data_IF_105661966368
#
_entry.id   IF_105661966368
#
_cell.length_a   1.000
_cell.length_b   1.000
_cell.length_c   1.000
_cell.angle_alpha   90.00
_cell.angle_beta   90.00
_cell.angle_gamma   90.00
#
_symmetry.space_group_name_H-M   'P 1'
#
loop_
_entity.id
_entity.type
_entity.pdbx_description
1 polymer ?
2 water ?
#
# COMPACT_ATOMS: atom_id res chain seq x y z
N UNK A 2 -13.18 -23.74 -7.67
CA UNK A 2 -13.90 -22.57 -8.23
C UNK A 2 -13.00 -21.33 -8.31
N UNK A 3 -13.42 -20.34 -9.10
CA UNK A 3 -12.65 -19.12 -9.29
C UNK A 3 -12.46 -18.35 -7.98
N UNK A 4 -13.54 -18.16 -7.23
CA UNK A 4 -13.45 -17.44 -5.96
C UNK A 4 -12.44 -18.10 -5.04
N UNK A 5 -12.49 -19.41 -4.93
CA UNK A 5 -11.56 -20.14 -4.07
C UNK A 5 -10.14 -20.01 -4.60
N UNK A 6 -10.02 -19.78 -5.90
CA UNK A 6 -8.72 -19.63 -6.53
C UNK A 6 -8.11 -18.27 -6.14
N UNK A 7 -8.94 -17.23 -6.17
CA UNK A 7 -8.49 -15.89 -5.80
C UNK A 7 -8.06 -15.86 -4.33
N UNK A 8 -8.88 -16.44 -3.45
CA UNK A 8 -8.59 -16.47 -2.02
C UNK A 8 -7.20 -17.04 -1.76
N UNK A 9 -6.90 -18.16 -2.40
CA UNK A 9 -5.60 -18.81 -2.24
C UNK A 9 -4.46 -17.97 -2.79
N UNK A 10 -4.66 -17.37 -3.96
CA UNK A 10 -3.63 -16.56 -4.58
C UNK A 10 -3.26 -15.33 -3.73
N UNK A 11 -4.25 -14.75 -3.06
CA UNK A 11 -3.99 -13.57 -2.23
C UNK A 11 -3.73 -13.90 -0.77
N UNK A 12 -3.83 -15.18 -0.42
CA UNK A 12 -3.58 -15.63 0.94
C UNK A 12 -4.56 -15.10 1.98
N UNK A 13 -5.79 -14.79 1.57
CA UNK A 13 -6.79 -14.28 2.48
C UNK A 13 -7.40 -15.37 3.38
N UNK A 14 -7.80 -14.99 4.58
CA UNK A 14 -8.40 -15.91 5.53
C UNK A 14 -9.77 -15.37 5.95
N UNK A 15 -10.69 -16.28 6.30
CA UNK A 15 -12.06 -15.92 6.72
C UNK A 15 -12.05 -15.06 7.97
N UNK A 16 -11.10 -15.37 8.85
CA UNK A 16 -10.98 -14.63 10.11
C UNK A 16 -9.53 -14.64 10.57
N UNK A 17 -9.14 -13.59 11.28
CA UNK A 17 -7.78 -13.50 11.78
C UNK A 17 -7.75 -13.04 13.22
N UNK A 18 -6.63 -13.30 13.88
CA UNK A 18 -6.44 -12.88 15.24
C UNK A 18 -5.60 -11.60 15.14
N UNK A 19 -6.18 -10.48 15.54
CA UNK A 19 -5.51 -9.20 15.47
C UNK A 19 -4.09 -9.21 16.05
N UNK A 20 -3.96 -9.61 17.31
CA UNK A 20 -2.66 -9.65 17.97
C UNK A 20 -1.65 -10.46 17.18
N UNK A 21 -2.08 -11.61 16.69
CA UNK A 21 -1.19 -12.48 15.92
C UNK A 21 -0.76 -11.85 14.59
N UNK A 22 -1.69 -11.18 13.90
CA UNK A 22 -1.36 -10.57 12.61
C UNK A 22 -0.46 -9.35 12.80
N UNK A 23 -0.65 -8.62 13.90
CA UNK A 23 0.19 -7.45 14.20
C UNK A 23 1.62 -7.99 14.31
N UNK A 24 1.77 -9.05 15.11
CA UNK A 24 3.07 -9.64 15.36
C UNK A 24 3.75 -10.17 14.09
N UNK A 25 3.00 -10.89 13.27
CA UNK A 25 3.55 -11.46 12.04
C UNK A 25 4.15 -10.34 11.17
N UNK A 26 3.43 -9.23 11.06
CA UNK A 26 3.88 -8.10 10.27
C UNK A 26 5.13 -7.43 10.85
N UNK A 27 5.14 -7.20 12.16
CA UNK A 27 6.27 -6.57 12.82
C UNK A 27 7.53 -7.44 12.75
N UNK A 28 7.42 -8.73 13.08
CA UNK A 28 8.58 -9.61 13.03
C UNK A 28 9.10 -9.78 11.61
N UNK A 29 8.18 -9.74 10.64
CA UNK A 29 8.54 -9.84 9.23
C UNK A 29 9.46 -8.65 8.95
N UNK A 30 8.99 -7.44 9.24
CA UNK A 30 9.78 -6.23 9.03
C UNK A 30 11.12 -6.30 9.75
N UNK A 31 11.09 -6.66 11.03
CA UNK A 31 12.30 -6.77 11.84
C UNK A 31 13.26 -7.81 11.25
N UNK A 32 12.72 -8.97 10.89
CA UNK A 32 13.54 -10.02 10.32
C UNK A 32 14.24 -9.58 9.03
N UNK A 33 13.52 -8.82 8.22
CA UNK A 33 14.06 -8.34 6.95
C UNK A 33 15.26 -7.41 7.18
N UNK A 34 15.06 -6.43 8.06
CA UNK A 34 16.12 -5.47 8.37
C UNK A 34 17.36 -6.15 8.96
N UNK A 35 17.15 -7.15 9.81
CA UNK A 35 18.26 -7.86 10.42
C UNK A 35 19.06 -8.70 9.42
N UNK A 36 18.39 -9.17 8.38
CA UNK A 36 19.04 -9.97 7.35
C UNK A 36 19.89 -9.10 6.41
N UNK A 37 19.59 -7.80 6.37
CA UNK A 37 20.32 -6.86 5.52
C UNK A 37 20.68 -5.64 6.34
N UNK A 38 21.72 -5.77 7.18
CA UNK A 38 22.19 -4.68 8.05
C UNK A 38 22.56 -3.36 7.38
N UNK A 39 22.76 -3.36 6.07
CA UNK A 39 23.09 -2.08 5.42
C UNK A 39 21.85 -1.21 5.29
N UNK A 40 20.67 -1.79 5.53
CA UNK A 40 19.44 -1.02 5.46
C UNK A 40 19.26 -0.30 6.80
N UNK A 41 19.03 1.00 6.77
CA UNK A 41 18.88 1.74 8.02
C UNK A 41 17.51 2.36 8.24
N UNK A 42 16.71 2.46 7.18
CA UNK A 42 15.40 3.06 7.34
C UNK A 42 14.30 2.50 6.48
N UNK A 43 13.08 2.69 6.98
CA UNK A 43 11.86 2.27 6.30
C UNK A 43 11.20 3.55 5.84
N UNK A 44 10.85 3.61 4.57
CA UNK A 44 10.22 4.81 4.03
C UNK A 44 8.80 4.49 3.58
N UNK A 45 7.86 5.30 4.02
CA UNK A 45 6.46 5.11 3.68
C UNK A 45 5.73 6.43 3.40
N UNK A 46 4.88 6.43 2.38
CA UNK A 46 4.11 7.62 2.08
C UNK A 46 2.89 7.66 3.01
N UNK A 47 2.65 8.81 3.63
CA UNK A 47 1.52 8.96 4.55
C UNK A 47 0.44 9.79 3.87
N UNK A 48 -0.75 9.23 3.72
CA UNK A 48 -1.85 9.93 3.06
C UNK A 48 -2.99 10.31 4.01
N UNK A 49 -2.96 9.77 5.21
CA UNK A 49 -4.01 10.06 6.16
C UNK A 49 -5.08 8.98 6.10
N UNK A 50 -4.93 8.07 5.13
CA UNK A 50 -5.89 6.98 4.99
C UNK A 50 -5.58 5.78 5.86
N UNK A 51 -6.56 4.89 5.96
CA UNK A 51 -6.45 3.68 6.76
C UNK A 51 -5.19 2.85 6.50
N UNK A 52 -4.99 2.46 5.25
CA UNK A 52 -3.85 1.63 4.87
C UNK A 52 -2.47 2.16 5.28
N UNK A 53 -2.15 3.40 4.92
CA UNK A 53 -0.85 3.95 5.26
C UNK A 53 -0.72 4.18 6.77
N UNK A 54 -1.82 4.50 7.43
CA UNK A 54 -1.77 4.73 8.87
C UNK A 54 -1.39 3.43 9.57
N UNK A 55 -2.04 2.33 9.18
CA UNK A 55 -1.75 1.03 9.77
C UNK A 55 -0.31 0.61 9.45
N UNK A 56 0.09 0.76 8.19
CA UNK A 56 1.43 0.39 7.77
C UNK A 56 2.47 1.23 8.53
N UNK A 57 2.20 2.53 8.64
CA UNK A 57 3.11 3.41 9.34
C UNK A 57 3.31 2.98 10.79
N UNK A 58 2.22 2.67 11.48
CA UNK A 58 2.29 2.25 12.87
C UNK A 58 3.12 0.98 13.01
N UNK A 59 2.89 0.02 12.12
CA UNK A 59 3.64 -1.23 12.16
C UNK A 59 5.14 -1.00 11.91
N UNK A 60 5.47 -0.03 11.06
CA UNK A 60 6.87 0.25 10.77
C UNK A 60 7.55 0.85 12.01
N UNK A 61 6.92 1.84 12.63
CA UNK A 61 7.51 2.48 13.80
C UNK A 61 7.72 1.46 14.92
N UNK A 62 6.78 0.52 15.06
CA UNK A 62 6.89 -0.51 16.10
C UNK A 62 8.10 -1.40 15.85
N UNK A 63 8.32 -1.76 14.59
CA UNK A 63 9.45 -2.61 14.25
C UNK A 63 10.77 -1.90 14.54
N UNK A 64 10.85 -0.61 14.21
CA UNK A 64 12.04 0.17 14.46
C UNK A 64 12.26 0.35 15.98
N UNK A 65 11.20 0.69 16.70
CA UNK A 65 11.32 0.87 18.15
C UNK A 65 11.88 -0.38 18.82
N UNK A 66 11.34 -1.54 18.47
CA UNK A 66 11.82 -2.77 19.07
C UNK A 66 13.26 -3.09 18.70
N UNK A 67 13.62 -2.88 17.43
CA UNK A 67 15.00 -3.16 17.01
C UNK A 67 16.00 -2.32 17.81
N UNK A 68 15.69 -1.04 17.99
CA UNK A 68 16.58 -0.15 18.74
C UNK A 68 16.84 -0.66 20.14
N UNK A 69 15.76 -1.01 20.85
CA UNK A 69 15.89 -1.50 22.21
C UNK A 69 16.68 -2.79 22.27
N UNK A 70 16.34 -3.72 21.39
CA UNK A 70 16.96 -5.03 21.35
C UNK A 70 18.40 -5.11 20.81
N UNK A 71 18.76 -4.24 19.88
CA UNK A 71 20.11 -4.28 19.30
C UNK A 71 20.97 -3.07 19.66
N UNK A 72 20.36 -2.03 20.20
CA UNK A 72 21.11 -0.85 20.57
C UNK A 72 21.55 -0.03 19.35
N UNK A 73 21.09 -0.42 18.16
CA UNK A 73 21.44 0.30 16.94
C UNK A 73 20.63 1.58 16.84
N UNK A 74 21.26 2.70 17.16
CA UNK A 74 20.59 4.00 17.17
C UNK A 74 20.35 4.67 15.81
N UNK A 75 20.98 4.16 14.75
CA UNK A 75 20.82 4.76 13.43
C UNK A 75 19.57 4.31 12.66
N UNK A 76 18.86 3.31 13.16
CA UNK A 76 17.66 2.84 12.49
C UNK A 76 16.56 3.89 12.63
N UNK A 77 15.81 4.14 11.56
CA UNK A 77 14.75 5.11 11.66
C UNK A 77 13.62 4.89 10.66
N UNK A 78 12.40 5.25 11.07
CA UNK A 78 11.25 5.15 10.19
C UNK A 78 11.00 6.55 9.69
N UNK A 79 10.90 6.69 8.37
CA UNK A 79 10.69 7.99 7.76
C UNK A 79 9.33 8.06 7.07
N UNK A 80 8.44 8.86 7.63
CA UNK A 80 7.11 9.06 7.07
C UNK A 80 7.19 10.22 6.07
N UNK A 81 6.64 10.01 4.88
CA UNK A 81 6.70 11.04 3.85
C UNK A 81 5.32 11.56 3.45
N UNK A 82 5.15 12.88 3.49
CA UNK A 82 3.90 13.48 3.06
C UNK A 82 4.13 13.95 1.63
N UNK A 83 3.27 13.51 0.73
CA UNK A 83 3.43 13.84 -0.68
C UNK A 83 2.21 14.56 -1.25
N UNK A 84 1.96 15.78 -0.78
CA UNK A 84 0.81 16.57 -1.25
C UNK A 84 0.97 17.09 -2.67
N UNK A 85 -0.15 17.21 -3.36
CA UNK A 85 -0.15 17.75 -4.71
C UNK A 85 -0.61 19.19 -4.52
N UNK A 86 0.33 20.10 -4.34
CA UNK A 86 -0.03 21.48 -4.11
C UNK A 86 -0.41 21.69 -2.65
N UNK A 87 -1.64 21.34 -2.31
CA UNK A 87 -2.13 21.48 -0.94
C UNK A 87 -3.40 20.65 -0.66
N UNK A 91 -6.01 18.88 5.85
CA UNK A 91 -5.05 17.76 6.05
C UNK A 91 -5.01 17.31 7.51
N UNK A 92 -6.17 17.36 8.17
CA UNK A 92 -6.25 16.95 9.56
C UNK A 92 -6.06 15.45 9.74
N UNK A 93 -6.44 14.68 8.72
CA UNK A 93 -6.27 13.24 8.78
C UNK A 93 -4.79 12.89 8.81
N UNK A 94 -4.01 13.55 7.96
CA UNK A 94 -2.56 13.30 7.93
C UNK A 94 -1.97 13.62 9.29
N UNK A 95 -2.33 14.78 9.82
CA UNK A 95 -1.84 15.22 11.12
C UNK A 95 -2.22 14.25 12.22
N UNK A 96 -3.46 13.77 12.19
CA UNK A 96 -3.93 12.82 13.19
C UNK A 96 -3.17 11.51 13.07
N UNK A 97 -2.96 11.05 11.84
CA UNK A 97 -2.25 9.80 11.61
C UNK A 97 -0.83 9.90 12.15
N UNK A 98 -0.14 10.99 11.80
CA UNK A 98 1.21 11.20 12.26
C UNK A 98 1.30 11.21 13.79
N UNK A 99 0.33 11.86 14.43
CA UNK A 99 0.28 11.93 15.88
C UNK A 99 0.13 10.54 16.49
N UNK A 100 -0.59 9.67 15.80
CA UNK A 100 -0.81 8.30 16.26
C UNK A 100 0.40 7.40 16.01
N UNK A 101 1.07 7.62 14.88
CA UNK A 101 2.24 6.83 14.53
C UNK A 101 3.47 7.26 15.33
N UNK A 102 3.64 8.57 15.48
CA UNK A 102 4.77 9.16 16.19
C UNK A 102 6.08 8.74 15.51
N UNK A 103 6.21 9.03 14.21
CA UNK A 103 7.41 8.68 13.44
C UNK A 103 8.68 9.39 13.88
N UNK A 104 9.82 8.74 13.66
CA UNK A 104 11.10 9.36 14.02
C UNK A 104 11.33 10.61 13.20
N UNK A 105 10.86 10.58 11.96
CA UNK A 105 11.09 11.69 11.04
C UNK A 105 9.96 11.84 10.03
N UNK A 106 9.60 13.09 9.75
CA UNK A 106 8.54 13.38 8.79
C UNK A 106 9.07 14.33 7.73
N UNK A 107 8.91 13.96 6.47
CA UNK A 107 9.35 14.80 5.36
C UNK A 107 8.12 15.14 4.53
N UNK A 108 8.09 16.36 4.03
CA UNK A 108 6.99 16.80 3.21
C UNK A 108 7.57 17.18 1.86
N UNK A 109 7.05 16.56 0.82
CA UNK A 109 7.50 16.81 -0.54
C UNK A 109 6.29 17.13 -1.42
N UNK A 110 6.27 18.33 -1.97
CA UNK A 110 5.18 18.74 -2.83
C UNK A 110 5.50 18.30 -4.26
N UNK A 111 4.66 17.42 -4.80
CA UNK A 111 4.88 16.90 -6.14
C UNK A 111 4.32 17.73 -7.29
N UNK A 112 3.52 18.74 -6.98
CA UNK A 112 2.91 19.55 -8.04
C UNK A 112 3.92 20.07 -9.04
N UNK A 113 5.01 20.65 -8.54
CA UNK A 113 6.03 21.17 -9.43
C UNK A 113 6.51 20.19 -10.48
N UNK A 114 6.87 18.99 -10.05
CA UNK A 114 7.35 17.96 -10.97
C UNK A 114 6.29 17.51 -11.97
N UNK A 115 5.05 17.33 -11.52
CA UNK A 115 3.99 16.89 -12.41
C UNK A 115 3.75 17.89 -13.56
N UNK A 116 3.68 19.17 -13.23
CA UNK A 116 3.48 20.21 -14.25
C UNK A 116 4.65 20.25 -15.21
N UNK A 117 5.84 20.03 -14.70
CA UNK A 117 7.02 20.03 -15.56
C UNK A 117 6.93 18.87 -16.56
N UNK A 118 6.48 17.70 -16.08
CA UNK A 118 6.34 16.53 -16.95
C UNK A 118 5.30 16.79 -18.03
N UNK A 119 4.19 17.40 -17.65
CA UNK A 119 3.14 17.69 -18.60
C UNK A 119 3.57 18.71 -19.63
N UNK A 120 4.35 19.70 -19.23
CA UNK A 120 4.81 20.71 -20.16
C UNK A 120 5.69 20.06 -21.23
N UNK A 121 6.58 19.18 -20.79
CA UNK A 121 7.46 18.47 -21.71
C UNK A 121 6.62 17.63 -22.68
N UNK A 122 5.55 17.02 -22.17
CA UNK A 122 4.68 16.21 -23.03
C UNK A 122 3.94 17.11 -24.00
N UNK A 123 3.43 18.23 -23.50
CA UNK A 123 2.70 19.18 -24.34
C UNK A 123 3.57 19.61 -25.54
N UNK A 124 4.84 19.93 -25.28
CA UNK A 124 5.74 20.34 -26.35
C UNK A 124 5.94 19.21 -27.36
N UNK A 125 5.68 17.99 -26.95
CA UNK A 125 5.83 16.85 -27.85
C UNK A 125 4.52 16.64 -28.59
N UNK A 126 3.50 17.38 -28.21
CA UNK A 126 2.21 17.26 -28.87
C UNK A 126 1.21 16.38 -28.15
N UNK A 127 1.47 16.08 -26.88
CA UNK A 127 0.56 15.23 -26.13
C UNK A 127 -0.02 15.93 -24.92
N UNK A 128 -1.36 15.99 -24.89
CA UNK A 128 -2.10 16.60 -23.79
C UNK A 128 -2.67 15.46 -22.98
N UNK A 129 -2.47 15.50 -21.67
CA UNK A 129 -2.96 14.44 -20.81
C UNK A 129 -4.37 14.67 -20.30
N UNK A 130 -5.06 13.57 -20.04
CA UNK A 130 -6.41 13.60 -19.50
C UNK A 130 -6.28 13.51 -17.99
N UNK A 131 -7.33 13.91 -17.27
CA UNK A 131 -7.30 13.82 -15.82
C UNK A 131 -7.01 12.40 -15.35
N UNK A 132 -7.56 11.42 -16.07
CA UNK A 132 -7.35 10.04 -15.71
C UNK A 132 -5.86 9.69 -15.71
N UNK A 133 -5.19 9.95 -16.83
CA UNK A 133 -3.78 9.67 -16.94
C UNK A 133 -3.00 10.51 -15.92
N UNK A 134 -3.41 11.75 -15.72
CA UNK A 134 -2.73 12.62 -14.77
C UNK A 134 -2.71 11.99 -13.38
N UNK A 135 -3.80 11.32 -13.02
CA UNK A 135 -3.88 10.67 -11.73
C UNK A 135 -2.78 9.63 -11.56
N UNK A 136 -2.45 8.93 -12.64
CA UNK A 136 -1.42 7.92 -12.58
C UNK A 136 -0.03 8.55 -12.54
N UNK A 137 0.12 9.66 -13.26
CA UNK A 137 1.38 10.39 -13.31
C UNK A 137 1.73 10.83 -11.89
N UNK A 138 0.72 11.26 -11.13
CA UNK A 138 0.93 11.68 -9.74
C UNK A 138 1.42 10.50 -8.91
N UNK A 139 0.71 9.38 -8.98
CA UNK A 139 1.09 8.21 -8.22
C UNK A 139 2.54 7.82 -8.54
N UNK A 140 2.94 7.96 -9.79
CA UNK A 140 4.30 7.59 -10.18
C UNK A 140 5.33 8.61 -9.69
N UNK A 141 4.95 9.88 -9.65
CA UNK A 141 5.87 10.89 -9.15
C UNK A 141 6.11 10.63 -7.66
N UNK A 142 5.07 10.19 -6.95
CA UNK A 142 5.21 9.89 -5.53
C UNK A 142 6.14 8.69 -5.34
N UNK A 143 6.09 7.75 -6.28
CA UNK A 143 6.96 6.58 -6.22
C UNK A 143 8.41 7.05 -6.41
N UNK A 144 8.65 7.96 -7.35
CA UNK A 144 10.01 8.47 -7.59
C UNK A 144 10.55 9.18 -6.35
N UNK A 145 9.69 9.98 -5.72
CA UNK A 145 10.10 10.71 -4.54
C UNK A 145 10.52 9.76 -3.42
N UNK A 146 9.72 8.73 -3.15
CA UNK A 146 10.07 7.82 -2.08
C UNK A 146 11.35 7.05 -2.35
N UNK A 147 11.57 6.64 -3.60
CA UNK A 147 12.79 5.92 -3.92
C UNK A 147 14.02 6.84 -3.87
N UNK A 148 13.84 8.13 -4.14
CA UNK A 148 14.97 9.04 -4.05
C UNK A 148 15.33 9.22 -2.58
N UNK A 149 14.32 9.33 -1.71
CA UNK A 149 14.57 9.46 -0.27
C UNK A 149 15.29 8.18 0.19
N UNK A 150 14.72 7.03 -0.12
CA UNK A 150 15.31 5.74 0.27
C UNK A 150 16.74 5.62 -0.26
N UNK A 151 16.97 6.17 -1.46
CA UNK A 151 18.28 6.11 -2.05
C UNK A 151 19.30 6.88 -1.22
N UNK A 152 18.85 7.96 -0.59
CA UNK A 152 19.74 8.80 0.22
C UNK A 152 19.77 8.46 1.71
N UNK A 153 18.92 7.53 2.15
CA UNK A 153 18.88 7.18 3.56
C UNK A 153 19.07 5.69 3.81
N UNK A 154 19.61 4.98 2.82
CA UNK A 154 19.81 3.53 2.96
C UNK A 154 18.52 2.88 3.41
N UNK A 155 17.42 3.20 2.74
CA UNK A 155 16.15 2.64 3.13
C UNK A 155 15.46 1.85 2.04
N UNK A 156 14.36 1.20 2.41
CA UNK A 156 13.55 0.45 1.46
C UNK A 156 12.17 1.07 1.52
N UNK A 157 11.46 1.02 0.41
CA UNK A 157 10.12 1.59 0.33
C UNK A 157 9.07 0.57 0.76
N UNK A 158 8.26 0.95 1.75
CA UNK A 158 7.20 0.10 2.28
C UNK A 158 5.90 0.44 1.55
N UNK A 159 5.17 -0.59 1.15
CA UNK A 159 3.90 -0.39 0.46
C UNK A 159 2.72 -0.81 1.31
N UNK A 160 1.55 -0.32 0.95
CA UNK A 160 0.31 -0.61 1.67
C UNK A 160 -0.60 -1.63 1.01
N UNK A 161 -0.15 -2.24 -0.08
CA UNK A 161 -0.99 -3.22 -0.78
C UNK A 161 -1.51 -4.32 0.16
N UNK A 162 -2.79 -4.63 0.02
CA UNK A 162 -3.46 -5.66 0.81
C UNK A 162 -4.48 -6.41 -0.05
N UNK A 163 -5.01 -7.51 0.47
CA UNK A 163 -5.95 -8.35 -0.27
C UNK A 163 -7.09 -7.60 -0.97
N UNK A 164 -7.80 -6.74 -0.23
CA UNK A 164 -8.93 -6.00 -0.82
C UNK A 164 -8.53 -5.01 -1.90
N UNK A 165 -7.23 -4.74 -2.03
CA UNK A 165 -6.77 -3.81 -3.05
C UNK A 165 -6.23 -4.60 -4.23
N UNK A 166 -5.46 -5.64 -3.91
CA UNK A 166 -4.87 -6.49 -4.93
C UNK A 166 -5.92 -7.17 -5.80
N UNK A 167 -7.05 -7.52 -5.20
CA UNK A 167 -8.10 -8.21 -5.95
C UNK A 167 -8.69 -7.39 -7.09
N UNK A 168 -8.91 -6.10 -6.85
CA UNK A 168 -9.49 -5.22 -7.87
C UNK A 168 -8.45 -4.64 -8.81
N UNK A 169 -7.19 -4.66 -8.40
CA UNK A 169 -6.15 -4.10 -9.25
C UNK A 169 -6.26 -2.60 -9.31
N UNK A 170 -6.95 -2.02 -8.34
CA UNK A 170 -7.14 -0.58 -8.28
C UNK A 170 -5.95 0.14 -7.64
N UNK A 171 -4.83 0.12 -8.37
CA UNK A 171 -3.62 0.79 -7.94
C UNK A 171 -2.81 1.05 -9.21
N UNK A 172 -2.00 2.09 -9.20
CA UNK A 172 -1.21 2.44 -10.37
C UNK A 172 0.01 1.54 -10.51
N UNK A 173 0.15 0.95 -11.69
CA UNK A 173 1.29 0.07 -11.98
C UNK A 173 2.54 0.93 -11.93
N UNK A 174 3.49 0.54 -11.08
CA UNK A 174 4.75 1.27 -10.91
C UNK A 174 4.54 2.63 -10.25
N UNK A 175 3.35 2.83 -9.70
CA UNK A 175 3.04 4.05 -8.98
C UNK A 175 2.99 3.61 -7.52
N UNK A 176 1.83 3.68 -6.88
CA UNK A 176 1.73 3.23 -5.50
C UNK A 176 1.93 1.71 -5.43
N UNK A 177 1.95 1.06 -6.59
CA UNK A 177 2.18 -0.37 -6.62
C UNK A 177 3.67 -0.66 -6.67
N UNK A 178 4.47 0.38 -6.87
CA UNK A 178 5.92 0.21 -6.94
C UNK A 178 6.60 0.34 -5.59
N UNK A 179 6.76 -0.79 -4.90
CA UNK A 179 7.37 -0.79 -3.59
C UNK A 179 8.33 -1.96 -3.43
N UNK A 180 8.96 -2.05 -2.26
CA UNK A 180 9.91 -3.12 -1.98
C UNK A 180 9.32 -4.19 -1.08
N UNK A 181 8.65 -3.75 -0.03
CA UNK A 181 8.12 -4.69 0.94
C UNK A 181 6.74 -4.26 1.40
N UNK A 182 5.80 -5.22 1.39
CA UNK A 182 4.40 -4.97 1.73
C UNK A 182 3.94 -5.81 2.91
N UNK A 183 4.00 -5.24 4.13
CA UNK A 183 3.59 -5.92 5.35
C UNK A 183 2.10 -6.22 5.52
N UNK A 184 1.24 -5.56 4.76
CA UNK A 184 -0.22 -5.75 4.87
C UNK A 184 -0.82 -6.81 3.94
N UNK A 185 -0.05 -7.24 2.94
CA UNK A 185 -0.53 -8.24 1.99
C UNK A 185 -1.07 -9.50 2.70
N UNK A 186 -2.32 -9.85 2.37
CA UNK A 186 -3.07 -11.01 2.87
C UNK A 186 -4.33 -10.57 3.60
N UNK A 187 -4.33 -9.34 4.11
CA UNK A 187 -5.46 -8.79 4.86
C UNK A 187 -6.49 -8.09 3.98
N UNK A 188 -7.77 -8.22 4.34
CA UNK A 188 -8.81 -7.53 3.59
C UNK A 188 -9.05 -6.19 4.29
N UNK A 189 -10.03 -5.43 3.81
CA UNK A 189 -10.29 -4.12 4.38
C UNK A 189 -10.72 -4.14 5.85
N UNK A 190 -11.80 -4.85 6.17
CA UNK A 190 -12.28 -4.87 7.55
C UNK A 190 -11.25 -5.45 8.50
N UNK A 191 -10.43 -6.39 8.04
CA UNK A 191 -9.42 -6.96 8.92
C UNK A 191 -8.36 -5.91 9.23
N UNK A 192 -8.20 -4.95 8.32
CA UNK A 192 -7.25 -3.87 8.54
C UNK A 192 -7.75 -3.00 9.67
N UNK A 193 -9.06 -2.76 9.68
CA UNK A 193 -9.70 -1.96 10.71
C UNK A 193 -9.54 -2.65 12.06
N UNK A 194 -9.60 -3.97 12.02
CA UNK A 194 -9.47 -4.79 13.22
C UNK A 194 -8.12 -4.55 13.91
N UNK A 195 -7.05 -4.61 13.13
CA UNK A 195 -5.71 -4.38 13.65
C UNK A 195 -5.59 -2.96 14.23
N UNK A 196 -6.18 -1.98 13.55
CA UNK A 196 -6.13 -0.60 14.02
C UNK A 196 -6.88 -0.44 15.33
N UNK A 197 -7.97 -1.17 15.49
CA UNK A 197 -8.73 -1.10 16.73
C UNK A 197 -7.88 -1.68 17.86
N UNK A 198 -7.25 -2.82 17.60
CA UNK A 198 -6.41 -3.47 18.60
C UNK A 198 -5.22 -2.59 19.00
N UNK A 199 -4.84 -1.67 18.12
CA UNK A 199 -3.72 -0.78 18.39
C UNK A 199 -4.16 0.53 19.04
N UNK A 200 -5.45 0.62 19.35
CA UNK A 200 -6.01 1.81 19.98
C UNK A 200 -5.91 3.04 19.08
N UNK A 201 -6.08 2.84 17.79
CA UNK A 201 -6.03 3.94 16.83
C UNK A 201 -7.30 4.76 16.91
N UNK A 202 -7.19 6.10 16.78
CA UNK A 202 -8.37 6.98 16.83
C UNK A 202 -9.38 6.43 15.84
N UNK A 203 -10.63 6.38 16.26
CA UNK A 203 -11.71 5.84 15.44
C UNK A 203 -11.97 6.52 14.09
N UNK A 204 -12.02 7.85 14.08
CA UNK A 204 -12.30 8.58 12.84
C UNK A 204 -11.26 8.39 11.75
N UNK A 205 -10.17 7.69 12.09
CA UNK A 205 -9.10 7.44 11.13
C UNK A 205 -9.34 6.21 10.26
N UNK A 206 -10.33 5.39 10.63
CA UNK A 206 -10.61 4.19 9.87
C UNK A 206 -12.10 3.86 9.82
N UNK A 207 -12.94 4.84 10.18
CA UNK A 207 -14.37 4.64 10.18
C UNK A 207 -15.09 5.98 10.32
N UNK A 224 -19.23 2.07 -2.03
CA UNK A 224 -17.78 2.39 -1.84
C UNK A 224 -17.00 2.37 -3.17
N UNK A 225 -16.05 1.44 -3.25
CA UNK A 225 -15.18 1.26 -4.41
C UNK A 225 -15.69 1.80 -5.75
N UNK A 226 -16.41 0.96 -6.50
CA UNK A 226 -16.93 1.37 -7.80
C UNK A 226 -17.97 0.40 -8.34
N UNK A 227 -18.77 0.86 -9.29
CA UNK A 227 -19.82 0.05 -9.91
C UNK A 227 -20.78 -0.58 -8.91
N UNK A 228 -21.07 0.13 -7.84
CA UNK A 228 -22.00 -0.38 -6.83
C UNK A 228 -21.41 -1.48 -5.98
N UNK A 229 -20.11 -1.72 -6.14
CA UNK A 229 -19.43 -2.75 -5.35
C UNK A 229 -18.79 -2.07 -4.14
N UNK A 230 -19.10 -2.58 -2.95
CA UNK A 230 -18.56 -2.00 -1.73
C UNK A 230 -17.46 -2.85 -1.14
N UNK A 231 -16.68 -2.24 -0.24
CA UNK A 231 -15.60 -2.97 0.41
C UNK A 231 -16.15 -4.17 1.17
N UNK A 232 -17.39 -4.04 1.66
CA UNK A 232 -18.01 -5.14 2.37
C UNK A 232 -18.22 -6.30 1.40
N UNK A 233 -18.67 -5.99 0.20
CA UNK A 233 -18.88 -7.03 -0.81
C UNK A 233 -17.52 -7.70 -1.09
N UNK A 234 -16.50 -6.86 -1.26
CA UNK A 234 -15.16 -7.33 -1.56
C UNK A 234 -14.59 -8.15 -0.41
N UNK A 235 -14.77 -7.69 0.82
CA UNK A 235 -14.26 -8.43 1.96
C UNK A 235 -15.03 -9.73 2.15
N UNK A 236 -16.36 -9.67 2.01
CA UNK A 236 -17.18 -10.88 2.14
C UNK A 236 -16.69 -11.90 1.13
N UNK A 237 -16.49 -11.44 -0.10
CA UNK A 237 -16.01 -12.31 -1.16
C UNK A 237 -14.68 -12.92 -0.74
N UNK A 238 -13.78 -12.08 -0.23
CA UNK A 238 -12.46 -12.52 0.21
C UNK A 238 -12.52 -13.47 1.40
N UNK A 239 -13.55 -13.34 2.22
CA UNK A 239 -13.71 -14.20 3.37
C UNK A 239 -14.38 -15.53 3.03
N UNK A 240 -14.66 -15.72 1.74
CA UNK A 240 -15.27 -16.96 1.26
C UNK A 240 -16.78 -17.05 1.36
N UNK A 241 -17.45 -15.92 1.58
CA UNK A 241 -18.90 -15.92 1.69
C UNK A 241 -19.55 -15.79 0.32
N UNK A 242 -20.86 -16.00 0.27
CA UNK A 242 -21.61 -15.87 -0.97
C UNK A 242 -22.05 -14.43 -1.15
N UNK A 243 -21.90 -13.92 -2.38
CA UNK A 243 -22.32 -12.56 -2.68
C UNK A 243 -23.17 -12.59 -3.95
N UNK A 244 -23.99 -11.56 -4.16
CA UNK A 244 -24.82 -11.51 -5.37
C UNK A 244 -23.98 -11.66 -6.64
N UNK A 245 -24.52 -12.40 -7.62
CA UNK A 245 -23.83 -12.63 -8.88
C UNK A 245 -23.31 -11.35 -9.53
N UNK A 246 -24.17 -10.35 -9.66
CA UNK A 246 -23.75 -9.09 -10.28
C UNK A 246 -22.53 -8.51 -9.60
N UNK A 247 -22.42 -8.75 -8.29
CA UNK A 247 -21.26 -8.26 -7.53
C UNK A 247 -20.06 -9.16 -7.77
N UNK A 248 -20.25 -10.46 -7.57
CA UNK A 248 -19.18 -11.43 -7.76
C UNK A 248 -18.62 -11.42 -9.18
N UNK A 249 -19.48 -11.18 -10.17
CA UNK A 249 -19.03 -11.15 -11.56
C UNK A 249 -18.17 -9.92 -11.84
N UNK A 250 -18.54 -8.80 -11.24
CA UNK A 250 -17.80 -7.55 -11.43
C UNK A 250 -16.43 -7.69 -10.78
N UNK A 251 -16.40 -8.23 -9.58
CA UNK A 251 -15.18 -8.43 -8.83
C UNK A 251 -14.22 -9.33 -9.59
N UNK A 252 -14.74 -10.42 -10.13
CA UNK A 252 -13.92 -11.37 -10.88
C UNK A 252 -13.42 -10.81 -12.20
N UNK A 253 -14.17 -9.86 -12.76
CA UNK A 253 -13.77 -9.24 -14.02
C UNK A 253 -12.55 -8.35 -13.77
N UNK A 254 -12.62 -7.56 -12.71
CA UNK A 254 -11.53 -6.67 -12.37
C UNK A 254 -10.26 -7.48 -12.13
N UNK A 255 -10.39 -8.58 -11.40
CA UNK A 255 -9.27 -9.44 -11.09
C UNK A 255 -8.55 -9.92 -12.34
N UNK A 256 -9.29 -10.59 -13.22
CA UNK A 256 -8.74 -11.13 -14.47
C UNK A 256 -8.13 -10.05 -15.36
N UNK A 257 -8.79 -8.90 -15.44
CA UNK A 257 -8.30 -7.81 -16.27
C UNK A 257 -7.00 -7.16 -15.76
N UNK A 258 -6.80 -7.20 -14.45
CA UNK A 258 -5.62 -6.57 -13.86
C UNK A 258 -4.50 -7.54 -13.48
N UNK A 259 -4.55 -8.76 -13.99
CA UNK A 259 -3.53 -9.76 -13.68
C UNK A 259 -2.12 -9.29 -14.04
N UNK A 260 -1.98 -8.49 -15.09
CA UNK A 260 -0.67 -8.00 -15.50
C UNK A 260 -0.06 -7.04 -14.49
N UNK A 261 -0.89 -6.46 -13.62
CA UNK A 261 -0.40 -5.54 -12.59
C UNK A 261 0.20 -6.30 -11.42
N UNK A 262 -0.20 -7.56 -11.25
CA UNK A 262 0.31 -8.36 -10.14
C UNK A 262 1.43 -9.31 -10.57
N UNK A 263 1.95 -9.09 -11.78
CA UNK A 263 3.01 -9.94 -12.31
C UNK A 263 4.13 -9.12 -12.94
N UNK A 264 5.33 -9.73 -13.06
CA UNK A 264 6.47 -9.03 -13.66
C UNK A 264 6.16 -8.85 -15.16
N UNK A 265 6.99 -8.08 -15.86
CA UNK A 265 6.76 -7.87 -17.29
C UNK A 265 6.58 -9.18 -18.06
N UNK A 266 5.63 -9.19 -18.98
CA UNK A 266 5.34 -10.37 -19.80
C UNK A 266 6.50 -10.74 -20.75
N UNK A 267 6.80 -12.04 -20.84
CA UNK A 267 7.85 -12.54 -21.72
C UNK A 267 7.24 -13.67 -22.56
N UNK A 268 8.00 -14.20 -23.52
CA UNK A 268 7.50 -15.27 -24.37
C UNK A 268 7.17 -16.55 -23.61
N UNK A 269 7.58 -16.63 -22.35
CA UNK A 269 7.32 -17.82 -21.54
C UNK A 269 6.02 -17.79 -20.75
N UNK A 270 5.36 -16.63 -20.65
CA UNK A 270 4.12 -16.54 -19.91
C UNK A 270 2.92 -16.95 -20.76
N UNK A 271 1.86 -17.38 -20.10
CA UNK A 271 0.65 -17.80 -20.81
C UNK A 271 -0.62 -17.34 -20.11
N UNK A 272 -0.48 -16.79 -18.91
CA UNK A 272 -1.64 -16.34 -18.14
C UNK A 272 -2.52 -15.37 -18.92
N UNK A 273 -1.95 -14.69 -19.89
CA UNK A 273 -2.69 -13.71 -20.69
C UNK A 273 -3.32 -14.29 -21.96
N UNK A 274 -3.01 -15.54 -22.27
CA UNK A 274 -3.52 -16.17 -23.49
C UNK A 274 -4.99 -16.54 -23.54
N UNK A 275 -5.57 -16.37 -24.72
CA UNK A 275 -6.98 -16.67 -24.98
C UNK A 275 -7.94 -15.80 -24.20
#
# INVERSE_FOLDING_TARGET
MTLQQQIIKALGAKPQINAEEEIRRSVDFLKSYLQTYPFIKSLVLGISGGQDSTLAGKLCQMAINELRLETGNESLQFIAVRLPYGVQADEQDCQDAIAFIQPDRVLTVNIKGAVLASEQALREAGIELSDFVRGNEKARERMKAQYSIAGMTSGVVVGTDHAAEAITGFFTKYGDGGTDINPLYRLNKRQGKQLLAALACPEHLYKKAPTADLEDDRPSLPDEVALGVTYDNIDDYLEGKNVPQQVARTIENWYLKTEHKRRPPITVFDDFWKK
#
